data_IF_855016488558
#
_entry.id   IF_855016488558
#
_cell.length_a   1.000
_cell.length_b   1.000
_cell.length_c   1.000
_cell.angle_alpha   90.00
_cell.angle_beta   90.00
_cell.angle_gamma   90.00
#
_symmetry.space_group_name_H-M   'P 1'
#
loop_
_entity.id
_entity.type
_entity.pdbx_description
1 polymer ?
#
# COMPACT_ATOMS: atom_id res chain seq x y z
N UNK A 1 -71.80 16.80 11.76
CA UNK A 1 -71.13 15.29 10.93
C UNK A 1 -69.26 16.11 11.01
N UNK A 2 -68.29 15.32 11.50
CA UNK A 2 -67.08 15.86 11.64
C UNK A 2 -66.24 14.64 10.78
N UNK A 3 -66.05 15.04 9.88
CA UNK A 3 -64.67 14.13 9.53
C UNK A 3 -63.39 14.27 9.71
N UNK A 4 -63.12 13.24 10.20
CA UNK A 4 -61.83 13.09 10.68
C UNK A 4 -60.91 12.33 9.64
N UNK A 5 -60.38 13.49 8.88
CA UNK A 5 -59.49 12.92 7.93
C UNK A 5 -58.04 11.91 8.62
N UNK A 6 -57.75 10.94 8.44
CA UNK A 6 -56.52 9.93 8.33
C UNK A 6 -55.61 9.97 7.89
N UNK A 7 -54.79 11.09 8.29
CA UNK A 7 -53.11 10.99 7.80
C UNK A 7 -52.56 10.15 7.58
N UNK A 8 -52.27 9.13 6.28
CA UNK A 8 -51.80 8.07 6.22
C UNK A 8 -49.73 8.50 6.58
N UNK A 9 -48.91 8.10 7.42
CA UNK A 9 -47.45 8.89 7.87
C UNK A 9 -47.35 7.37 6.87
N UNK A 10 -46.55 7.58 5.55
CA UNK A 10 -45.98 6.73 5.25
C UNK A 10 -44.22 6.53 5.75
N UNK A 11 -43.91 5.69 6.09
CA UNK A 11 -42.80 5.27 6.68
C UNK A 11 -41.52 5.79 5.71
N UNK A 12 -41.10 7.30 5.74
CA UNK A 12 -39.72 7.26 5.76
C UNK A 12 -38.39 6.39 5.57
N UNK A 13 -38.23 5.05 5.20
CA UNK A 13 -37.23 4.27 5.10
C UNK A 13 -35.80 5.18 4.40
N UNK A 14 -35.09 6.26 5.50
CA UNK A 14 -33.98 6.29 4.95
C UNK A 14 -32.91 5.04 5.39
N UNK A 15 -32.92 4.82 3.61
CA UNK A 15 -32.05 3.71 3.67
C UNK A 15 -30.47 4.59 3.79
N UNK A 16 -30.02 4.99 4.26
CA UNK A 16 -28.84 5.42 4.38
C UNK A 16 -27.77 4.04 4.89
N UNK A 17 -27.99 3.11 3.85
CA UNK A 17 -26.55 1.79 3.70
C UNK A 17 -25.43 2.79 3.43
N UNK A 18 -24.49 3.00 4.35
CA UNK A 18 -23.47 3.46 3.65
C UNK A 18 -22.52 2.21 2.61
N UNK A 19 -21.75 3.00 0.92
CA UNK A 19 -21.63 1.93 0.59
C UNK A 19 -20.72 0.93 0.97
N UNK A 20 -20.98 -0.78 0.14
CA UNK A 20 -20.18 -1.83 0.85
C UNK A 20 -19.38 -1.73 0.12
N UNK A 21 -17.71 -2.02 0.46
CA UNK A 21 -16.53 -1.84 -0.62
C UNK A 21 -15.93 -3.26 -0.75
N UNK A 22 -16.65 -4.13 -0.11
CA UNK A 22 -16.51 -5.59 -0.20
C UNK A 22 -16.22 -5.95 -1.32
N UNK A 23 -16.97 -5.63 -2.61
CA UNK A 23 -16.80 -6.75 -3.79
C UNK A 23 -15.45 -6.01 -4.39
N UNK A 24 -15.14 -4.39 -4.43
CA UNK A 24 -14.06 -3.81 -4.94
C UNK A 24 -12.99 -4.16 -3.87
N UNK A 25 -13.19 -4.74 -2.68
CA UNK A 25 -11.08 -4.87 -1.66
C UNK A 25 -10.88 -6.48 -2.06
N UNK A 26 -12.03 -7.00 -2.85
CA UNK A 26 -11.97 -8.63 -3.17
C UNK A 26 -11.67 -8.28 -4.46
N UNK A 27 -11.84 -7.69 -5.26
CA UNK A 27 -11.15 -7.62 -6.47
C UNK A 27 -9.53 -6.83 -6.27
N UNK A 28 -9.54 -5.80 -5.88
CA UNK A 28 -8.02 -5.21 -5.69
C UNK A 28 -7.24 -5.61 -4.88
N UNK A 29 -7.26 -6.38 -3.72
CA UNK A 29 -6.55 -7.26 -2.91
C UNK A 29 -5.47 -8.16 -3.45
N UNK A 30 -5.57 -8.87 -4.35
CA UNK A 30 -5.27 -10.09 -4.78
C UNK A 30 -3.55 -9.12 -5.75
N UNK A 31 -3.98 -7.70 -6.36
CA UNK A 31 -2.87 -6.62 -6.98
C UNK A 31 -2.26 -5.93 -5.94
N UNK A 32 -2.08 -5.94 -4.98
CA UNK A 32 -1.54 -5.26 -3.92
C UNK A 32 -0.88 -6.25 -2.84
N UNK A 33 0.26 -5.64 -2.60
CA UNK A 33 2.04 -6.50 -2.68
C UNK A 33 2.11 -5.72 -1.50
N UNK A 34 3.15 -6.51 -0.35
CA UNK A 34 3.29 -6.17 0.37
C UNK A 34 4.76 -6.52 0.33
N UNK A 35 6.01 -5.33 0.45
CA UNK A 35 7.12 -4.94 -0.20
C UNK A 35 7.94 -4.84 1.84
N UNK A 36 9.33 -5.60 1.46
CA UNK A 36 10.35 -5.54 2.74
C UNK A 36 11.30 -5.52 1.64
N UNK A 37 12.06 -4.62 2.25
CA UNK A 37 13.57 -3.81 1.97
C UNK A 37 14.35 -4.19 3.26
N UNK A 38 15.89 -4.97 2.63
CA UNK A 38 17.32 -4.47 3.65
C UNK A 38 17.80 -3.11 2.90
N UNK A 39 18.01 -2.54 3.74
CA UNK A 39 19.19 -1.32 3.69
C UNK A 39 20.08 -1.49 4.10
N UNK A 40 21.17 -1.24 3.77
CA UNK A 40 22.52 -1.10 4.06
C UNK A 40 22.52 0.28 5.55
N UNK A 41 23.19 -0.50 6.79
CA UNK A 41 23.25 0.58 7.87
C UNK A 41 24.40 1.96 6.91
N UNK A 42 23.66 3.26 6.59
CA UNK A 42 24.38 4.16 6.78
C UNK A 42 25.55 4.33 7.50
N UNK A 43 26.65 4.91 7.22
CA UNK A 43 27.92 4.90 7.86
C UNK A 43 27.75 5.57 9.09
N UNK A 44 27.62 5.03 9.92
CA UNK A 44 26.63 5.78 11.49
C UNK A 44 28.09 5.85 11.71
N UNK A 45 28.54 7.40 11.94
CA UNK A 45 29.12 8.11 13.07
C UNK A 45 28.77 7.64 14.29
N UNK A 46 29.58 6.59 14.80
CA UNK A 46 29.64 6.74 16.06
C UNK A 46 30.55 7.56 16.79
N UNK A 47 29.86 8.46 17.58
CA UNK A 47 30.48 9.60 18.36
C UNK A 47 31.46 8.59 19.22
N UNK A 48 32.54 8.59 19.65
CA UNK A 48 33.57 8.11 20.62
C UNK A 48 33.01 8.07 22.19
N UNK A 49 33.11 7.52 22.40
CA UNK A 49 33.11 6.84 24.06
C UNK A 49 32.46 8.62 24.87
N UNK A 50 31.25 7.74 25.42
CA UNK A 50 31.42 9.18 26.41
C UNK A 50 29.62 9.84 26.73
N UNK A 51 28.74 9.03 26.34
CA UNK A 51 27.48 9.37 26.96
C UNK A 51 26.84 8.50 27.50
N UNK A 52 26.75 8.71 29.03
CA UNK A 52 25.76 7.95 29.59
C UNK A 52 24.00 8.18 29.18
N UNK A 53 23.47 7.49 28.70
CA UNK A 53 21.89 7.71 28.47
C UNK A 53 21.58 6.44 27.48
N UNK A 54 20.26 5.68 27.96
CA UNK A 54 20.46 4.09 27.58
C UNK A 54 20.02 4.72 26.15
N UNK A 55 21.12 4.36 25.34
CA UNK A 55 21.19 3.97 23.98
C UNK A 55 20.18 2.33 23.15
N UNK A 56 19.62 2.11 22.54
CA UNK A 56 19.03 1.34 22.35
C UNK A 56 19.99 0.36 21.37
N UNK A 57 20.40 -0.71 21.47
CA UNK A 57 21.64 -1.87 21.39
C UNK A 57 21.36 -2.20 19.94
N UNK A 58 22.15 -1.03 19.00
CA UNK A 58 22.31 -1.57 17.36
C UNK A 58 22.81 -2.52 17.05
N UNK A 59 22.34 -3.87 16.76
CA UNK A 59 23.31 -4.84 15.98
C UNK A 59 23.64 -4.39 14.57
N UNK A 60 24.83 -3.77 14.34
CA UNK A 60 25.43 -3.46 12.57
C UNK A 60 25.44 -4.72 11.91
N UNK A 61 24.99 -5.83 12.37
CA UNK A 61 24.51 -6.97 11.67
C UNK A 61 23.05 -7.14 11.13
N UNK A 62 22.62 -6.27 11.89
CA UNK A 62 20.66 -6.39 11.44
C UNK A 62 20.51 -5.49 10.56
N UNK A 63 20.64 -5.55 9.03
CA UNK A 63 20.41 -4.37 8.01
C UNK A 63 18.86 -3.55 8.65
N UNK A 64 18.66 -2.43 8.30
CA UNK A 64 17.15 -1.97 8.56
C UNK A 64 16.15 -2.51 7.59
N UNK A 65 15.29 -3.04 8.28
CA UNK A 65 13.96 -3.28 6.98
C UNK A 65 12.94 -2.40 7.30
N UNK A 66 13.00 -2.02 6.03
CA UNK A 66 12.03 -0.86 5.10
C UNK A 66 10.36 -1.88 5.04
N UNK A 67 9.45 -1.39 5.68
CA UNK A 67 8.45 -1.95 5.44
C UNK A 67 7.50 -0.80 3.91
N UNK A 68 7.04 -1.36 3.37
CA UNK A 68 5.74 -0.78 2.44
C UNK A 68 4.91 -1.92 1.33
N UNK A 69 3.91 -0.84 1.06
CA UNK A 69 3.04 -1.75 -0.17
C UNK A 69 2.98 -0.89 -1.36
N UNK A 70 2.66 -1.82 -2.61
CA UNK A 70 3.22 -1.51 -3.69
C UNK A 70 1.79 -2.16 -4.63
N UNK A 71 1.90 -1.77 -5.93
CA UNK A 71 0.10 -2.87 -6.84
C UNK A 71 0.81 -2.71 -7.87
N UNK A 72 0.90 -4.07 -8.40
CA UNK A 72 1.09 -4.81 -9.87
C UNK A 72 0.35 -4.09 -10.56
N UNK A 73 1.02 -3.56 -11.55
CA UNK A 73 0.55 -2.90 -13.38
C UNK A 73 0.43 -3.90 -14.20
N UNK A 74 1.02 -5.14 -14.46
CA UNK A 74 1.29 -5.57 -15.42
C UNK A 74 1.55 -7.03 -14.88
N UNK A 75 1.09 -8.02 -15.86
CA UNK A 75 1.00 -9.85 -15.74
C UNK A 75 2.04 -10.12 -15.47
N UNK A 76 3.19 -9.95 -15.61
CA UNK A 76 4.51 -10.23 -15.91
C UNK A 76 5.36 -9.67 -14.70
N UNK A 77 4.70 -8.77 -13.91
CA UNK A 77 5.29 -8.88 -12.91
C UNK A 77 5.65 -7.01 -12.39
N UNK A 78 5.63 -6.33 -13.38
CA UNK A 78 5.83 -4.90 -12.68
C UNK A 78 5.07 -4.07 -11.87
N UNK A 79 5.69 -3.67 -10.90
CA UNK A 79 5.07 -3.33 -9.39
C UNK A 79 5.31 -1.44 -9.29
N UNK A 80 4.41 -0.51 -9.00
CA UNK A 80 4.80 0.70 -8.66
C UNK A 80 4.82 0.84 -7.08
N UNK A 81 5.78 1.33 -6.27
CA UNK A 81 5.84 1.81 -5.10
C UNK A 81 6.45 2.85 -4.88
N UNK A 82 6.21 3.42 -3.51
CA UNK A 82 7.20 4.85 -3.16
C UNK A 82 8.57 4.72 -3.26
N UNK A 83 8.97 5.53 -3.64
CA UNK A 83 10.74 6.12 -3.68
C UNK A 83 11.33 5.64 -2.52
N UNK A 84 10.91 6.32 -1.18
CA UNK A 84 11.65 6.03 -0.10
C UNK A 84 11.39 4.40 0.40
N UNK A 85 9.96 3.52 -0.06
CA UNK A 85 10.48 2.48 0.34
C UNK A 85 11.44 1.64 -0.15
N UNK A 86 12.31 1.98 -1.12
CA UNK A 86 12.97 1.23 -1.97
C UNK A 86 14.63 1.86 -2.14
N UNK A 87 15.05 3.11 -1.11
CA UNK A 87 15.87 3.75 -1.42
C UNK A 87 16.84 3.15 -0.32
N UNK A 88 18.14 3.32 -0.89
CA UNK A 88 19.13 2.88 -0.29
C UNK A 88 18.82 0.99 0.31
N UNK A 89 17.89 0.40 -0.61
CA UNK A 89 17.85 -1.02 -0.57
C UNK A 89 18.74 -1.77 -1.20
N UNK A 90 19.84 -3.01 -0.50
CA UNK A 90 20.13 -3.73 -1.25
C UNK A 90 19.76 -4.99 -1.49
N UNK A 91 18.66 -5.06 -0.89
CA UNK A 91 17.01 -6.61 -1.38
C UNK A 91 16.26 -6.12 -1.34
N UNK A 92 15.03 -5.87 -2.10
CA UNK A 92 13.75 -6.12 -2.24
C UNK A 92 13.28 -7.13 -2.34
N UNK A 93 12.34 -7.66 -1.45
CA UNK A 93 11.24 -8.96 -1.27
C UNK A 93 9.92 -8.31 -1.56
N UNK A 94 9.40 -8.92 -2.59
CA UNK A 94 7.74 -8.95 -2.60
C UNK A 94 6.88 -9.86 -2.08
N UNK A 95 6.04 -9.71 -0.68
CA UNK A 95 4.98 -10.51 -0.75
C UNK A 95 3.50 -10.72 -1.48
N UNK A 96 3.73 -11.43 -2.57
CA UNK A 96 2.05 -11.79 -2.58
C UNK A 96 0.92 -12.16 -2.07
N UNK A 97 -0.65 -12.01 -2.50
CA UNK A 97 -1.72 -12.12 -1.80
C UNK A 97 -1.69 -13.13 -1.08
N UNK A 98 -1.07 -14.38 -1.84
CA UNK A 98 -1.25 -15.82 -1.22
C UNK A 98 0.18 -16.29 -0.18
N UNK A 99 0.76 -14.96 -0.20
CA UNK A 99 1.60 -15.29 0.90
C UNK A 99 3.30 -15.80 -0.15
N UNK A 100 3.11 -15.58 -1.25
CA UNK A 100 4.63 -15.86 -1.88
C UNK A 100 5.62 -14.50 -2.23
N UNK A 101 6.69 -15.12 -1.20
CA UNK A 101 7.70 -14.20 -1.31
C UNK A 101 8.68 -14.60 -2.67
N UNK A 102 8.97 -13.57 -3.37
CA UNK A 102 9.77 -13.20 -5.06
C UNK A 102 10.71 -12.01 -4.72
N UNK A 103 11.81 -11.66 -4.87
CA UNK A 103 12.91 -11.00 -4.91
C UNK A 103 12.48 -10.12 -5.89
N UNK A 104 12.64 -8.64 -6.52
CA UNK A 104 12.65 -8.09 -6.95
C UNK A 104 13.35 -7.05 -7.21
N UNK A 105 13.88 -6.95 -8.76
CA UNK A 105 14.95 -5.71 -9.24
C UNK A 105 14.37 -4.21 -9.39
N UNK A 106 14.73 -3.45 -8.79
CA UNK A 106 14.85 -2.47 -8.90
C UNK A 106 14.82 -1.38 -10.20
N UNK A 107 13.66 -1.33 -11.20
CA UNK A 107 14.33 -0.92 -12.57
C UNK A 107 14.28 0.52 -12.36
N UNK A 108 14.02 1.38 -11.52
CA UNK A 108 13.90 3.38 -11.42
C UNK A 108 12.78 3.41 -10.51
N UNK A 109 13.72 4.75 -10.11
CA UNK A 109 12.87 5.78 -9.19
C UNK A 109 13.29 7.37 -9.26
N UNK A 110 12.18 8.01 -8.53
CA UNK A 110 12.40 9.39 -8.63
C UNK A 110 12.00 9.70 -7.21
N UNK A 111 12.62 10.29 -6.75
CA UNK A 111 12.70 11.27 -5.46
C UNK A 111 11.64 11.95 -5.38
N UNK A 112 11.50 12.97 -6.35
CA UNK A 112 10.89 14.28 -6.58
C UNK A 112 9.04 13.78 -6.16
N UNK A 113 8.95 12.97 -7.37
CA UNK A 113 7.34 12.25 -7.16
C UNK A 113 7.48 10.93 -5.95
N UNK A 114 8.27 10.77 -5.17
CA UNK A 114 8.05 9.17 -4.68
C UNK A 114 7.54 8.35 -5.12
N UNK A 115 7.99 8.40 -6.43
CA UNK A 115 7.49 7.06 -7.59
C UNK A 115 8.82 6.11 -7.75
N UNK A 116 8.82 4.75 -7.40
CA UNK A 116 9.34 3.70 -7.97
C UNK A 116 9.12 2.70 -8.82
N UNK A 117 8.95 2.18 -9.56
CA UNK A 117 9.21 1.19 -10.62
C UNK A 117 10.12 -0.42 -10.15
N UNK A 118 9.29 -1.35 -9.74
CA UNK A 118 10.11 -2.89 -9.30
C UNK A 118 10.06 -3.74 -10.11
N UNK A 119 9.99 -4.96 -10.51
CA UNK A 119 9.90 -6.09 -11.44
C UNK A 119 10.43 -7.23 -9.84
N UNK A 120 9.28 -8.10 -10.40
CA UNK A 120 9.43 -9.69 -10.64
C UNK A 120 9.29 -10.29 -11.21
N UNK A 121 9.97 -11.65 -11.03
CA UNK A 121 9.61 -12.99 -12.14
C UNK A 121 8.75 -13.81 -11.27
N UNK A 122 7.44 -13.39 -11.66
CA UNK A 122 6.45 -14.13 -11.11
C UNK A 122 6.21 -15.16 -10.98
N UNK A 123 5.99 -16.70 -10.24
CA UNK A 123 5.80 -18.18 -10.67
C UNK A 123 4.66 -18.22 -11.33
N UNK A 124 3.55 -17.43 -11.70
CA UNK A 124 2.65 -17.37 -12.27
C UNK A 124 1.65 -16.21 -12.55
N UNK A 125 0.61 -16.13 -13.66
CA UNK A 125 0.13 -15.69 -13.99
C UNK A 125 -0.37 -14.34 -13.16
N UNK A 126 -0.42 -12.95 -12.67
CA UNK A 126 -0.73 -11.77 -11.83
C UNK A 126 -1.90 -10.79 -12.40
N UNK A 127 -2.40 -10.97 -10.98
CA UNK A 127 -4.16 -9.61 -11.62
C UNK A 127 -2.96 -8.44 -11.33
N UNK A 128 -3.92 -7.63 -12.00
CA UNK A 128 -3.00 -6.12 -12.47
C UNK A 128 -3.73 -4.89 -12.06
N UNK A 129 -3.66 -4.02 -11.37
CA UNK A 129 -4.61 -2.63 -11.64
C UNK A 129 -5.01 -2.43 -12.41
N UNK A 130 -6.02 -1.78 -12.96
CA UNK A 130 -6.59 -0.97 -14.03
C UNK A 130 -6.69 0.68 -13.93
N UNK A 131 -5.53 1.61 -13.92
CA UNK A 131 -5.92 2.39 -13.73
C UNK A 131 -7.07 4.03 -14.15
N UNK A 132 -7.30 4.48 -12.93
CA UNK A 132 -8.79 5.08 -13.32
C UNK A 132 -8.40 6.73 -13.69
N UNK A 133 -9.01 7.59 -13.67
CA UNK A 133 -8.90 8.62 -14.12
C UNK A 133 -8.95 9.84 -13.25
N UNK A 134 -7.80 10.22 -12.86
CA UNK A 134 -8.07 11.36 -11.46
C UNK A 134 -8.43 12.76 -11.53
N UNK A 135 -8.80 12.91 -12.92
CA UNK A 135 -9.68 14.42 -12.89
C UNK A 135 -10.83 14.50 -12.83
N UNK A 136 -11.37 13.14 -12.99
CA UNK A 136 -13.09 12.53 -12.90
C UNK A 136 -13.20 12.97 -11.38
N UNK A 137 -12.30 12.74 -10.27
CA UNK A 137 -12.73 12.84 -9.09
C UNK A 137 -13.10 13.75 -8.87
N UNK A 138 -14.33 13.55 -7.78
CA UNK A 138 -14.85 15.80 -7.35
C UNK A 138 -14.59 15.37 -5.55
N UNK A 139 -14.79 16.18 -4.66
CA UNK A 139 -14.42 16.57 -3.61
C UNK A 139 -15.75 16.50 -2.97
N UNK A 140 -15.87 15.45 -2.38
CA UNK A 140 -17.29 14.27 -1.23
C UNK A 140 -17.25 13.36 -2.16
N UNK A 141 -16.49 12.53 -2.94
CA UNK A 141 -16.43 11.10 -3.49
C UNK A 141 -15.63 10.12 -2.52
N UNK A 142 -16.41 9.13 -2.54
CA UNK A 142 -15.70 8.27 -1.35
C UNK A 142 -14.85 7.44 -2.50
N UNK A 143 -13.84 6.85 -1.43
CA UNK A 143 -12.13 6.69 -2.01
C UNK A 143 -11.46 5.31 -0.75
N UNK A 144 -11.18 4.66 -1.08
CA UNK A 144 -10.67 3.55 -0.04
C UNK A 144 -9.07 3.29 -0.54
N UNK A 145 -8.07 3.36 0.56
CA UNK A 145 -6.60 3.35 0.29
C UNK A 145 -6.57 1.45 0.83
N UNK A 146 -6.06 0.63 0.27
CA UNK A 146 -5.37 -0.63 0.44
C UNK A 146 -3.86 -0.53 0.97
N UNK A 147 -3.83 -1.25 1.56
CA UNK A 147 -1.65 -1.47 1.77
C UNK A 147 -2.13 -2.04 3.21
N UNK A 148 -0.61 -2.18 3.32
CA UNK A 148 -0.30 -3.07 4.92
C UNK A 148 0.50 -2.23 5.81
#
# INVERSE_FOLDING_TARGET
MVLCGAAAAFPVRAQYGFPSFADLAEKLIPTVVNISTIQQPDQINIPAEGSNGGGEYYDPLEGRVALGSGFIISEDGYIITNYHVIENAEVVNVVLFDNTEVEADIIGGDEKTDIALIKIEPPFELDKVTFGDSDAIRVGDWVLAIGN
#
